data_IF_240337154328
#
_entry.id   IF_240337154328
#
_cell.length_a   1.000
_cell.length_b   1.000
_cell.length_c   1.000
_cell.angle_alpha   90.00
_cell.angle_beta   90.00
_cell.angle_gamma   90.00
#
_symmetry.space_group_name_H-M   'P 1'
#
loop_
_entity.id
_entity.type
_entity.pdbx_description
1 polymer ?
#
# COMPACT_ATOMS: atom_id res chain seq x y z
N UNK A 1 -32.71 10.26 -6.49
CA UNK A 1 -31.92 10.49 -7.40
C UNK A 1 -30.80 11.73 -6.72
N UNK A 2 -30.12 10.85 -5.91
CA UNK A 2 -28.62 11.71 -5.54
C UNK A 2 -27.97 12.35 -6.37
N UNK A 3 -27.67 13.67 -6.38
CA UNK A 3 -26.18 14.33 -7.15
C UNK A 3 -25.39 14.33 -5.73
N UNK A 4 -24.50 13.17 -5.78
CA UNK A 4 -23.56 13.08 -4.84
C UNK A 4 -22.10 13.61 -5.78
N UNK A 5 -21.97 15.09 -6.26
CA UNK A 5 -20.11 15.44 -6.07
C UNK A 5 -19.67 14.61 -7.08
N UNK A 6 -19.17 14.53 -8.27
CA UNK A 6 -17.83 13.95 -8.92
C UNK A 6 -17.02 14.69 -8.75
N UNK A 7 -16.39 15.35 -7.80
CA UNK A 7 -15.64 16.66 -7.91
C UNK A 7 -14.15 16.09 -7.34
N UNK A 8 -14.19 15.31 -6.54
CA UNK A 8 -12.13 14.95 -6.14
C UNK A 8 -11.58 13.41 -6.71
N UNK A 9 -11.50 13.23 -7.84
CA UNK A 9 -10.78 11.96 -8.84
C UNK A 9 -9.51 11.81 -7.99
N UNK A 10 -8.81 12.56 -7.35
CA UNK A 10 -7.43 12.20 -6.53
C UNK A 10 -7.35 12.99 -5.45
N UNK A 11 -6.50 12.29 -4.40
CA UNK A 11 -6.09 12.50 -3.40
C UNK A 11 -5.63 13.62 -3.15
N UNK A 12 -5.53 14.63 -1.98
CA UNK A 12 -4.32 15.64 -2.16
C UNK A 12 -3.17 15.13 -2.87
N UNK A 13 -2.74 16.63 -3.45
CA UNK A 13 -1.50 16.75 -4.01
C UNK A 13 -1.54 15.57 -4.94
N UNK A 14 -2.18 15.09 -5.46
CA UNK A 14 -2.81 14.12 -6.93
C UNK A 14 -1.97 13.04 -6.59
N UNK A 15 -1.53 12.39 -5.81
CA UNK A 15 -0.44 11.31 -5.15
C UNK A 15 -2.02 9.98 -5.68
N UNK A 16 -3.03 9.90 -5.20
CA UNK A 16 -3.56 8.37 -5.80
C UNK A 16 -4.90 9.05 -6.32
N UNK A 17 -5.10 8.48 -7.40
CA UNK A 17 -6.22 8.60 -8.12
C UNK A 17 -7.51 7.46 -7.54
N UNK A 18 -8.69 8.10 -7.00
CA UNK A 18 -9.35 7.15 -6.51
C UNK A 18 -10.86 6.37 -7.56
N UNK A 19 -10.46 5.25 -8.06
CA UNK A 19 -11.07 4.28 -8.42
C UNK A 19 -12.46 4.77 -8.77
N UNK A 20 -13.05 4.54 -10.15
CA UNK A 20 -14.35 4.91 -10.08
C UNK A 20 -15.35 3.77 -9.41
N UNK A 21 -14.86 2.81 -9.21
CA UNK A 21 -15.57 1.78 -8.22
C UNK A 21 -15.08 2.21 -6.59
N UNK A 22 -14.33 3.02 -6.30
CA UNK A 22 -14.29 2.95 -4.58
C UNK A 22 -15.31 3.75 -4.15
N UNK A 23 -15.84 3.31 -3.13
CA UNK A 23 -16.82 3.20 -2.16
C UNK A 23 -16.60 4.47 -1.08
N UNK A 24 -16.49 5.42 -0.91
CA UNK A 24 -17.03 6.39 0.80
C UNK A 24 -17.43 5.41 1.62
N UNK A 25 -16.33 5.17 2.83
CA UNK A 25 -16.76 4.57 3.78
C UNK A 25 -17.83 5.22 4.89
N UNK A 26 -19.36 5.51 4.66
CA UNK A 26 -20.13 5.75 5.41
C UNK A 26 -20.81 4.94 6.88
N UNK A 27 -20.81 4.03 6.31
CA UNK A 27 -21.42 3.22 7.43
C UNK A 27 -20.09 1.55 7.64
N UNK A 28 -19.54 1.88 8.82
CA UNK A 28 -18.26 0.75 9.20
C UNK A 28 -19.20 -0.42 9.30
N UNK A 29 -20.21 -0.70 9.34
CA UNK A 29 -20.33 -2.14 9.74
C UNK A 29 -20.86 -2.81 9.04
N UNK A 30 -21.39 -1.87 7.96
CA UNK A 30 -22.15 -2.53 6.29
C UNK A 30 -20.77 -3.05 5.88
N UNK A 31 -19.55 -1.76 6.14
CA UNK A 31 -18.34 -1.61 5.15
C UNK A 31 -17.61 -3.22 5.77
N UNK A 32 -17.64 -3.89 6.73
CA UNK A 32 -16.66 -5.15 7.06
C UNK A 32 -17.64 -5.36 7.34
N UNK A 33 -18.88 -6.07 7.18
CA UNK A 33 -19.74 -6.88 6.67
C UNK A 33 -19.43 -7.59 5.32
N UNK A 34 -19.75 -6.07 4.33
CA UNK A 34 -19.38 -6.55 2.65
C UNK A 34 -18.10 -7.56 2.26
N UNK A 35 -17.08 -7.08 3.39
CA UNK A 35 -15.50 -7.65 3.06
C UNK A 35 -15.76 -9.15 3.87
N UNK A 36 -16.47 -9.01 4.67
CA UNK A 36 -16.41 -10.66 5.21
C UNK A 36 -17.06 -11.41 4.75
N UNK A 37 -18.62 -11.08 3.63
CA UNK A 37 -19.28 -11.98 3.16
C UNK A 37 -18.92 -12.03 1.91
N UNK A 38 -17.53 -11.08 1.54
CA UNK A 38 -16.86 -11.48 0.04
C UNK A 38 -15.74 -12.88 0.71
N UNK A 39 -15.12 -12.42 1.68
CA UNK A 39 -14.13 -13.27 2.01
C UNK A 39 -14.61 -14.74 2.53
N UNK A 40 -15.48 -15.17 2.70
CA UNK A 40 -16.93 -16.19 3.01
C UNK A 40 -17.14 -16.80 1.30
N UNK A 41 -16.98 -15.91 0.86
CA UNK A 41 -17.61 -16.19 -1.06
C UNK A 41 -16.67 -16.78 -1.60
N UNK A 42 -15.19 -17.01 -1.34
CA UNK A 42 -13.98 -17.28 -1.62
C UNK A 42 -14.29 -19.07 -1.46
N UNK A 43 -14.32 -20.05 -2.62
CA UNK A 43 -14.84 -21.14 -2.49
C UNK A 43 -13.24 -21.74 -2.35
N UNK A 44 -12.79 -22.81 -1.39
CA UNK A 44 -10.87 -23.32 -1.66
C UNK A 44 -11.34 -23.51 -2.57
N UNK A 45 -9.97 -23.80 -3.34
CA UNK A 45 -10.01 -23.88 -4.67
C UNK A 45 -9.71 -25.60 -4.81
N UNK A 46 -11.18 -26.13 -5.84
CA UNK A 46 -10.63 -27.98 -6.11
C UNK A 46 -10.00 -28.52 -5.29
N UNK A 47 -10.84 -29.70 -4.12
CA UNK A 47 -11.02 -31.03 -4.24
C UNK A 47 -10.21 -31.46 -3.54
N UNK A 48 -8.72 -30.82 -3.78
CA UNK A 48 -7.50 -31.16 -3.51
C UNK A 48 -7.57 -30.58 -1.94
N UNK A 49 -7.48 -31.64 -0.76
CA UNK A 49 -7.13 -31.77 0.56
C UNK A 49 -6.23 -30.25 0.99
N UNK A 50 -6.44 -29.73 1.83
CA UNK A 50 -6.12 -28.41 2.07
C UNK A 50 -5.34 -27.03 0.75
N UNK A 51 -6.33 -26.49 1.02
CA UNK A 51 -5.16 -25.02 1.10
C UNK A 51 -5.41 -24.90 2.61
N UNK A 52 -3.60 -24.65 2.74
CA UNK A 52 -3.62 -24.55 3.90
C UNK A 52 -3.66 -23.67 4.61
N UNK A 53 -3.84 -23.28 5.86
CA UNK A 53 -4.18 -22.59 6.91
C UNK A 53 -3.16 -21.29 6.36
N UNK A 54 -3.17 -20.39 6.04
CA UNK A 54 -2.28 -19.64 5.36
C UNK A 54 -1.76 -18.88 6.75
N UNK A 55 -0.81 -19.51 7.60
CA UNK A 55 -0.32 -19.23 9.08
C UNK A 55 -0.03 -17.26 9.50
N UNK A 56 0.46 -17.39 9.79
CA UNK A 56 1.48 -16.15 10.09
C UNK A 56 1.81 -15.17 9.27
N UNK A 57 1.40 -15.70 7.75
CA UNK A 57 1.49 -14.33 6.53
C UNK A 57 3.11 -14.30 6.59
N UNK A 58 4.22 -15.32 7.07
CA UNK A 58 5.54 -15.03 6.94
C UNK A 58 5.84 -15.82 5.20
N UNK A 59 7.15 -15.59 5.11
CA UNK A 59 7.30 -15.76 3.62
C UNK A 59 8.46 -17.17 3.61
N UNK A 60 9.54 -17.45 4.71
CA UNK A 60 9.92 -18.12 4.94
C UNK A 60 11.07 -18.69 6.40
N UNK A 61 10.30 -19.77 7.26
CA UNK A 61 10.55 -19.68 8.52
C UNK A 61 12.06 -20.35 9.02
N UNK A 62 12.74 -20.84 7.81
CA UNK A 62 13.90 -21.32 7.94
C UNK A 62 15.47 -20.33 7.97
N UNK A 63 15.16 -19.22 7.88
CA UNK A 63 16.63 -18.42 7.10
C UNK A 63 16.21 -17.29 7.67
N UNK A 64 17.50 -16.31 8.31
CA UNK A 64 17.19 -14.94 8.54
C UNK A 64 17.71 -14.04 7.36
N UNK A 65 17.42 -15.07 6.29
CA UNK A 65 17.66 -14.49 5.22
C UNK A 65 16.83 -14.64 4.20
N UNK A 66 16.05 -13.72 3.51
CA UNK A 66 14.77 -14.18 2.26
C UNK A 66 15.27 -13.50 1.23
N UNK A 67 15.24 -14.66 0.18
CA UNK A 67 15.18 -13.76 -1.26
C UNK A 67 13.59 -13.64 -1.57
N UNK A 68 13.39 -11.84 -1.73
CA UNK A 68 12.21 -11.99 -2.27
C UNK A 68 12.14 -11.41 -3.79
N UNK A 69 11.97 -11.79 -4.93
CA UNK A 69 11.24 -11.97 -6.13
C UNK A 69 10.25 -11.13 -6.33
N UNK A 70 9.76 -9.88 -7.00
CA UNK A 70 8.81 -9.01 -7.38
C UNK A 70 8.81 -9.47 -9.27
N UNK A 71 8.07 -9.91 -9.74
CA UNK A 71 7.76 -10.21 -10.98
C UNK A 71 6.74 -8.91 -11.68
N UNK A 72 7.69 -7.88 -12.49
CA UNK A 72 6.56 -6.52 -12.78
C UNK A 72 6.57 -6.74 -14.16
N UNK A 73 5.53 -7.40 -15.00
CA UNK A 73 5.31 -7.33 -15.64
C UNK A 73 3.70 -6.73 -16.48
N UNK A 74 3.55 -6.04 -17.33
CA UNK A 74 2.54 -5.76 -17.88
C UNK A 74 1.29 -6.20 -18.08
N UNK A 75 0.38 -6.25 -17.53
CA UNK A 75 -0.81 -6.52 -17.11
C UNK A 75 -1.51 -7.15 -18.43
N UNK A 76 -2.03 -8.28 -19.30
CA UNK A 76 -2.34 -8.87 -20.19
C UNK A 76 -2.89 -8.33 -20.94
N UNK A 77 -4.01 -7.22 -20.45
CA UNK A 77 -4.73 -6.65 -20.97
C UNK A 77 -4.41 -5.40 -22.22
N UNK A 78 -4.10 -5.32 -23.21
CA UNK A 78 -4.07 -4.82 -24.36
C UNK A 78 -3.23 -5.24 -25.93
N UNK A 79 -3.42 -6.57 -26.27
CA UNK A 79 -2.86 -7.36 -27.36
C UNK A 79 -4.46 -7.67 -28.03
N UNK A 80 -5.53 -7.67 -27.46
CA UNK A 80 -6.55 -8.02 -28.24
C UNK A 80 -7.52 -6.97 -28.33
N UNK A 81 -7.07 -6.52 -29.41
CA UNK A 81 -8.17 -5.68 -30.50
C UNK A 81 -7.31 -6.20 -31.46
N UNK A 82 -8.07 -7.08 -32.32
CA UNK A 82 -7.48 -7.59 -33.87
C UNK A 82 -8.55 -6.90 -34.58
N UNK A 83 -8.32 -6.05 -35.19
CA UNK A 83 -9.90 -5.42 -36.15
C UNK A 83 -10.41 -6.60 -37.09
N UNK A 84 -12.18 -5.97 -36.99
CA UNK A 84 -12.29 -7.21 -37.90
C UNK A 84 -12.49 -6.82 -39.09
N UNK A 85 -11.60 -7.61 -39.91
CA UNK A 85 -11.23 -7.12 -41.58
C UNK A 85 -12.97 -6.51 -42.02
N UNK A 86 -13.08 -5.58 -42.40
CA UNK A 86 -14.50 -5.28 -43.13
C UNK A 86 -13.49 -4.57 -44.62
N UNK A 87 -13.51 -5.03 -45.79
CA UNK A 87 -13.19 -5.33 -46.71
C UNK A 87 -13.83 -3.87 -47.37
N UNK A 88 -13.22 -2.82 -47.91
CA UNK A 88 -13.59 -1.96 -48.64
C UNK A 88 -12.24 -1.56 -49.38
N UNK A 89 -12.72 -1.03 -50.72
CA UNK A 89 -11.14 -0.73 -51.72
C UNK A 89 -11.09 0.36 -51.71
N UNK A 90 -9.88 0.77 -52.14
CA UNK A 90 -8.87 1.55 -52.77
C UNK A 90 -8.59 3.06 -52.03
N UNK A 91 -7.41 2.82 -51.78
CA UNK A 91 -6.53 4.35 -51.34
C UNK A 91 -5.38 4.47 -50.86
N UNK A 92 -4.59 4.78 -51.24
CA UNK A 92 -3.08 4.64 -51.37
C UNK A 92 -2.24 5.63 -50.06
N UNK A 93 -1.49 5.36 -49.26
CA UNK A 93 -0.58 5.55 -48.50
C UNK A 93 -0.05 4.85 -47.47
N UNK A 94 1.42 4.48 -47.70
CA UNK A 94 1.89 3.17 -46.48
C UNK A 94 2.65 4.00 -45.51
N UNK A 95 2.71 4.93 -44.88
CA UNK A 95 3.19 5.11 -43.42
C UNK A 95 3.75 3.72 -42.41
N UNK A 96 4.79 3.46 -42.46
CA UNK A 96 5.24 2.65 -41.55
C UNK A 96 4.83 2.67 -40.48
N UNK A 97 3.48 1.44 -39.64
CA UNK A 97 3.36 1.53 -38.56
C UNK A 97 4.57 0.82 -37.78
N UNK A 98 4.85 1.54 -36.74
CA UNK A 98 6.19 1.08 -36.05
C UNK A 98 5.51 -0.24 -34.87
N UNK A 99 6.12 -1.31 -35.22
CA UNK A 99 6.09 -2.48 -34.61
C UNK A 99 5.67 -2.32 -32.99
N UNK A 100 4.58 -2.66 -32.08
CA UNK A 100 4.84 -2.00 -30.93
C UNK A 100 6.07 -2.65 -30.22
N UNK A 101 6.81 -2.34 -29.31
CA UNK A 101 7.56 -2.46 -28.63
C UNK A 101 7.65 -3.58 -27.34
N UNK A 102 7.78 -4.37 -27.65
CA UNK A 102 7.63 -5.60 -26.51
C UNK A 102 8.09 -5.30 -25.18
N UNK A 103 7.50 -4.69 -24.62
CA UNK A 103 8.17 -4.47 -23.24
C UNK A 103 7.91 -5.60 -22.66
N UNK A 104 9.61 -5.80 -22.23
CA UNK A 104 10.23 -6.66 -21.49
C UNK A 104 9.94 -6.53 -20.03
N UNK A 105 9.34 -7.77 -19.36
CA UNK A 105 9.08 -7.76 -17.46
C UNK A 105 10.76 -7.42 -17.16
N UNK A 106 10.30 -6.54 -15.79
CA UNK A 106 11.32 -6.54 -14.88
C UNK A 106 11.14 -7.56 -13.77
N UNK A 107 12.45 -7.93 -13.32
CA UNK A 107 12.50 -8.59 -12.20
C UNK A 107 13.25 -8.04 -11.35
N UNK A 108 12.95 -7.84 -9.73
CA UNK A 108 13.36 -7.43 -8.67
C UNK A 108 13.73 -8.51 -7.94
N UNK A 109 15.17 -8.22 -7.50
CA UNK A 109 15.42 -9.57 -6.66
C UNK A 109 16.01 -8.62 -5.41
N UNK A 110 15.46 -9.17 -4.17
CA UNK A 110 16.02 -8.36 -3.11
C UNK A 110 16.56 -9.63 -2.13
N UNK A 111 17.28 -9.54 -1.66
CA UNK A 111 17.80 -9.61 -0.71
C UNK A 111 17.43 -9.29 0.59
N UNK A 112 16.45 -9.60 1.98
CA UNK A 112 16.07 -9.14 2.98
C UNK A 112 16.54 -10.13 4.62
N UNK A 113 16.49 -9.15 5.51
CA UNK A 113 17.42 -9.96 6.63
C UNK A 113 15.95 -9.94 7.23
N UNK A 114 15.43 -10.57 8.24
CA UNK A 114 14.58 -11.08 9.34
C UNK A 114 14.81 -11.22 10.73
N UNK A 115 14.33 -11.74 11.60
CA UNK A 115 14.83 -12.10 12.74
C UNK A 115 13.43 -13.19 13.45
N UNK A 116 13.87 -14.15 12.54
CA UNK A 116 12.98 -15.74 13.01
C UNK A 116 13.26 -15.77 14.79
N UNK A 117 14.22 -15.77 14.90
CA UNK A 117 14.55 -15.99 16.63
C UNK A 117 13.63 -15.23 17.50
N UNK A 118 13.24 -13.99 17.14
CA UNK A 118 12.97 -12.40 17.89
C UNK A 118 11.25 -13.26 17.77
N UNK A 119 10.92 -13.33 16.70
CA UNK A 119 9.28 -13.92 16.36
C UNK A 119 8.89 -14.75 17.86
N UNK A 120 10.17 -16.16 17.96
CA UNK A 120 9.59 -16.72 18.74
C UNK A 120 10.22 -16.28 20.00
N UNK A 121 10.79 -16.14 20.57
CA UNK A 121 11.27 -15.20 22.01
C UNK A 121 10.78 -13.86 22.47
N UNK A 122 10.58 -13.25 21.66
CA UNK A 122 10.24 -11.83 22.08
C UNK A 122 8.34 -12.13 22.49
N UNK A 123 7.95 -11.76 23.26
CA UNK A 123 6.10 -11.75 23.49
C UNK A 123 5.52 -10.20 22.80
N UNK A 124 4.51 -10.85 21.89
CA UNK A 124 4.05 -9.51 20.76
C UNK A 124 4.83 -9.48 19.17
N UNK A 125 6.30 -10.02 19.59
CA UNK A 125 6.75 -9.60 18.52
C UNK A 125 6.50 -10.15 16.54
N UNK A 126 5.64 -9.48 16.10
CA UNK A 126 5.24 -9.94 14.97
C UNK A 126 6.20 -8.95 13.39
N UNK A 127 6.82 -8.12 13.87
CA UNK A 127 7.43 -6.71 12.93
C UNK A 127 8.80 -7.78 12.47
N UNK A 128 9.16 -8.91 13.20
CA UNK A 128 10.58 -9.20 13.15
C UNK A 128 10.72 -9.91 11.52
N UNK A 129 9.94 -10.48 11.10
CA UNK A 129 9.31 -11.66 9.99
C UNK A 129 8.71 -10.58 9.16
N UNK A 130 8.73 -11.08 7.85
CA UNK A 130 8.52 -10.72 6.66
C UNK A 130 6.63 -11.09 6.55
N UNK A 131 5.83 -10.01 6.20
CA UNK A 131 4.45 -10.48 6.00
C UNK A 131 4.25 -10.38 4.33
N UNK A 132 3.05 -11.61 4.01
CA UNK A 132 2.76 -11.45 2.55
C UNK A 132 1.98 -9.84 2.50
N UNK A 133 1.34 -9.59 2.85
CA UNK A 133 1.02 -8.64 2.61
C UNK A 133 1.93 -7.32 1.74
N UNK A 134 3.14 -7.31 2.82
CA UNK A 134 3.73 -6.09 2.60
C UNK A 134 4.22 -6.37 1.07
N UNK A 135 4.56 -7.94 0.75
CA UNK A 135 5.07 -8.38 -0.66
C UNK A 135 4.21 -8.06 -1.70
N UNK A 136 2.97 -8.48 -1.35
CA UNK A 136 1.61 -7.87 -2.57
C UNK A 136 1.89 -7.02 -2.32
N UNK A 137 1.81 -5.51 -1.69
CA UNK A 137 1.59 -4.41 -1.80
C UNK A 137 2.94 -3.88 -3.21
N UNK A 138 3.78 -4.06 -2.83
CA UNK A 138 5.12 -3.92 -2.99
C UNK A 138 4.84 -4.19 -4.48
N UNK A 139 4.56 -5.48 -4.73
CA UNK A 139 4.30 -5.78 -6.39
C UNK A 139 3.18 -5.11 -7.00
N UNK A 140 2.16 -4.93 -6.37
CA UNK A 140 0.90 -3.81 -7.20
C UNK A 140 1.80 -2.14 -6.62
N UNK A 141 2.35 -2.10 -6.18
CA UNK A 141 2.79 -0.60 -6.35
C UNK A 141 3.82 -0.18 -7.61
N UNK A 142 4.57 -1.27 -7.78
CA UNK A 142 6.06 -1.29 -8.60
C UNK A 142 5.02 -1.79 -9.94
N UNK A 143 4.33 -2.38 -10.23
CA UNK A 143 3.40 -2.50 -11.33
C UNK A 143 2.85 -1.38 -11.59
N UNK A 144 2.15 -0.83 -10.83
CA UNK A 144 1.62 0.69 -11.49
C UNK A 144 2.19 1.78 -11.55
N UNK A 145 3.32 1.86 -10.69
CA UNK A 145 4.41 2.73 -10.62
C UNK A 145 5.04 2.84 -12.23
N UNK A 146 5.39 1.18 -12.83
CA UNK A 146 5.99 1.38 -14.08
C UNK A 146 5.64 0.94 -15.48
N UNK A 147 4.52 0.54 -15.53
CA UNK A 147 2.95 0.31 -16.01
C UNK A 147 2.21 1.29 -15.38
N UNK A 148 1.56 2.71 -15.71
CA UNK A 148 0.32 3.07 -15.18
C UNK A 148 -0.51 2.61 -16.35
N UNK A 149 -1.86 2.98 -15.86
CA UNK A 149 -2.77 2.62 -16.95
C UNK A 149 -3.95 4.01 -16.43
N UNK A 150 -5.13 3.55 -16.65
CA UNK A 150 -6.23 4.70 -16.43
C UNK A 150 -6.93 4.21 -14.93
N UNK A 151 -6.69 2.95 -14.17
CA UNK A 151 -7.34 2.50 -13.16
C UNK A 151 -6.07 2.36 -12.42
N UNK A 152 -4.65 2.90 -12.46
CA UNK A 152 -3.93 2.93 -11.76
C UNK A 152 -4.34 3.59 -10.28
N UNK A 153 -3.44 3.52 -9.37
CA UNK A 153 -4.17 4.13 -8.18
C UNK A 153 -3.34 4.76 -7.78
N UNK A 154 -1.91 4.80 -7.69
CA UNK A 154 -0.70 6.14 -7.56
C UNK A 154 -0.62 6.27 -8.73
N UNK A 155 -0.28 7.95 -9.00
CA UNK A 155 0.58 8.63 -10.35
C UNK A 155 2.04 8.54 -9.69
N UNK A 156 2.23 8.36 -10.84
CA UNK A 156 3.72 7.97 -10.33
C UNK A 156 4.29 9.60 -10.43
N UNK A 157 4.33 10.38 -11.43
CA UNK A 157 4.74 11.57 -11.17
C UNK A 157 4.79 12.21 -9.81
N UNK A 158 3.58 12.58 -8.82
CA UNK A 158 3.64 12.74 -7.58
C UNK A 158 4.20 11.80 -6.58
N UNK A 159 4.13 10.56 -6.65
CA UNK A 159 5.06 9.85 -6.33
C UNK A 159 6.34 9.67 -6.08
N UNK A 160 7.03 10.05 -7.16
CA UNK A 160 8.24 10.87 -7.39
C UNK A 160 8.98 11.86 -6.47
N UNK A 161 7.89 12.98 -6.16
CA UNK A 161 8.13 13.67 -5.27
C UNK A 161 7.52 13.81 -3.85
N UNK A 162 7.24 12.63 -3.58
CA UNK A 162 6.04 12.85 -2.18
C UNK A 162 7.23 12.08 -1.25
N UNK A 163 7.16 12.77 -0.30
CA UNK A 163 7.51 12.08 1.11
C UNK A 163 6.74 11.34 2.09
N UNK A 164 6.95 10.02 2.08
CA UNK A 164 6.61 9.25 2.55
C UNK A 164 6.53 8.63 3.53
N UNK A 165 5.65 8.48 4.75
CA UNK A 165 6.39 7.84 6.24
C UNK A 165 5.38 6.21 6.11
N UNK A 166 5.99 5.18 6.62
CA UNK A 166 5.33 4.01 6.80
C UNK A 166 5.39 3.69 8.56
N UNK A 167 4.43 3.15 9.18
CA UNK A 167 4.13 3.00 10.10
C UNK A 167 3.79 1.64 10.43
N UNK A 168 4.57 1.18 11.19
CA UNK A 168 4.49 -1.07 11.27
C UNK A 168 5.16 -1.46 10.44
N UNK A 169 6.63 -1.05 10.03
CA UNK A 169 7.22 -1.50 9.09
C UNK A 169 7.87 -2.71 8.96
N UNK A 170 7.58 -3.27 10.17
CA UNK A 170 8.53 -4.39 10.42
C UNK A 170 9.97 -5.01 9.78
N UNK A 171 10.07 -5.78 8.78
CA UNK A 171 11.04 -5.43 8.27
C UNK A 171 12.07 -4.50 7.41
N UNK A 172 10.68 -3.70 6.81
CA UNK A 172 11.41 -2.58 6.28
C UNK A 172 11.47 -2.61 4.56
N UNK A 173 10.56 -4.04 4.18
CA UNK A 173 10.71 -3.96 2.72
C UNK A 173 9.90 -3.23 1.60
N UNK A 174 8.89 -2.31 2.40
CA UNK A 174 8.30 -1.42 1.67
C UNK A 174 9.41 -0.10 1.48
N UNK A 175 10.42 0.43 2.48
CA UNK A 175 11.38 0.73 2.21
C UNK A 175 12.33 1.21 1.61
N UNK A 176 12.68 -0.47 1.09
CA UNK A 176 13.84 -1.09 0.46
C UNK A 176 13.50 -1.23 -1.37
N UNK A 177 12.12 -1.23 -1.40
CA UNK A 177 11.42 -1.34 -2.99
C UNK A 177 11.00 0.36 -3.03
N UNK A 178 10.20 0.69 -2.41
CA UNK A 178 9.93 1.99 -2.72
C UNK A 178 10.85 3.56 -2.27
N UNK A 179 11.60 3.38 -1.24
CA UNK A 179 12.01 4.18 -1.15
C UNK A 179 12.78 4.93 -2.02
N UNK A 180 13.82 4.29 -2.95
CA UNK A 180 14.62 4.74 -4.09
C UNK A 180 13.30 5.14 -5.60
N UNK A 181 11.89 5.46 -5.23
CA UNK A 181 10.99 5.61 -6.33
C UNK A 181 10.63 6.87 -6.06
N UNK A 182 10.81 7.21 -4.39
CA UNK A 182 10.26 8.91 -4.09
C UNK A 182 11.60 9.54 -3.60
N UNK A 183 11.13 11.02 -3.59
CA UNK A 183 11.78 12.00 -2.51
C UNK A 183 12.62 11.76 -1.74
N UNK A 184 11.66 11.32 -0.56
CA UNK A 184 11.92 10.72 0.98
C UNK A 184 10.74 9.61 1.30
N UNK A 185 11.47 9.00 2.05
CA UNK A 185 10.98 7.15 3.03
C UNK A 185 11.07 7.54 4.43
N UNK A 186 10.48 7.33 5.58
CA UNK A 186 11.08 7.37 6.39
C UNK A 186 9.99 5.74 6.91
N UNK A 187 11.11 5.03 7.07
CA UNK A 187 10.55 3.99 7.71
C UNK A 187 9.90 3.89 9.09
N UNK A 188 9.26 3.23 9.94
CA UNK A 188 8.90 3.40 11.43
C UNK A 188 8.07 2.53 11.85
N UNK A 189 9.47 1.75 13.06
CA UNK A 189 8.47 0.68 13.93
C UNK A 189 9.10 0.87 15.30
N UNK A 190 8.30 0.03 16.34
CA UNK A 190 9.25 0.16 17.59
C UNK A 190 11.24 0.26 17.66
N UNK A 191 11.49 0.66 18.82
CA UNK A 191 12.60 0.74 18.86
C UNK A 191 13.60 -0.60 18.75
N UNK A 192 13.06 -1.56 18.79
CA UNK A 192 13.47 -3.31 19.03
C UNK A 192 13.57 -3.53 16.98
N UNK A 193 12.76 -2.95 16.74
CA UNK A 193 12.94 -3.27 14.96
C UNK A 193 13.90 -2.47 14.00
N UNK A 194 14.34 -1.27 14.33
CA UNK A 194 14.79 0.03 14.23
C UNK A 194 16.52 -0.62 13.41
N UNK A 195 16.73 -1.25 14.25
CA UNK A 195 18.14 -2.32 13.81
C UNK A 195 18.27 -2.88 12.43
N UNK A 196 17.17 -4.02 12.56
CA UNK A 196 16.62 -4.76 11.23
C UNK A 196 16.24 -3.89 9.97
N UNK A 197 15.78 -3.35 10.38
CA UNK A 197 15.14 -2.26 9.16
C UNK A 197 16.28 -1.12 8.62
N UNK A 198 17.09 -0.46 9.45
CA UNK A 198 18.71 -0.07 9.36
C UNK A 198 19.11 -1.46 8.07
N UNK A 199 19.51 -2.50 8.28
CA UNK A 199 20.38 -3.35 8.14
C UNK A 199 19.56 -3.34 6.54
N UNK A 200 18.33 -3.53 6.72
CA UNK A 200 17.71 -4.15 4.91
C UNK A 200 17.75 -2.94 4.11
N UNK A 201 18.00 -1.70 4.40
CA UNK A 201 18.16 -0.38 3.90
C UNK A 201 19.37 -0.21 3.68
N UNK A 202 20.61 -0.84 4.60
CA UNK A 202 21.69 -0.56 4.12
C UNK A 202 22.21 -1.31 2.77
N UNK A 203 21.26 -2.32 2.77
CA UNK A 203 22.06 -3.31 1.42
C UNK A 203 20.74 -3.06 0.41
N UNK A 204 20.30 -2.30 0.51
CA UNK A 204 19.77 -1.53 -0.58
C UNK A 204 20.97 -1.26 -2.04
N UNK A 205 20.59 -2.20 -3.23
CA UNK A 205 21.74 -2.20 -4.18
C UNK A 205 21.77 -0.06 -4.76
N UNK A 206 23.10 -0.42 -4.61
CA UNK A 206 23.44 1.30 -5.23
C UNK A 206 22.94 1.52 -6.61
N UNK A 207 22.10 2.73 -6.27
CA UNK A 207 22.10 2.91 -7.87
C UNK A 207 22.74 3.42 -9.03
N UNK A 208 23.44 3.30 -10.04
CA UNK A 208 23.78 4.40 -10.90
C UNK A 208 23.25 5.57 -11.02
N UNK A 209 24.84 6.57 -11.00
CA UNK A 209 24.80 7.87 -10.59
C UNK A 209 23.56 8.53 -11.10
N UNK A 210 22.57 8.57 -12.25
CA UNK A 210 22.03 9.11 -12.98
C UNK A 210 20.45 9.53 -12.22
N UNK A 211 20.26 9.50 -10.93
CA UNK A 211 18.96 10.11 -10.68
C UNK A 211 19.69 11.76 -10.12
N UNK A 212 18.69 12.43 -10.60
CA UNK A 212 18.92 14.14 -10.35
C UNK A 212 18.07 14.34 -9.85
N UNK A 213 17.53 13.58 -8.79
CA UNK A 213 16.49 13.68 -7.00
C UNK A 213 17.38 12.93 -6.15
N UNK A 214 18.18 13.10 -5.27
CA UNK A 214 18.62 13.05 -4.02
C UNK A 214 17.06 11.99 -3.15
N UNK A 215 17.78 10.31 -3.02
CA UNK A 215 16.41 9.98 -2.35
C UNK A 215 17.06 9.83 -0.93
N UNK A 216 15.97 10.32 0.06
CA UNK A 216 16.49 9.79 1.20
C UNK A 216 15.75 9.13 2.23
N UNK A 217 16.06 7.70 2.27
CA UNK A 217 15.98 6.52 2.81
C UNK A 217 16.22 6.77 4.55
N UNK A 218 15.43 6.59 5.35
CA UNK A 218 15.42 6.74 6.82
C UNK A 218 15.17 5.25 7.35
N UNK A 219 14.73 5.08 8.76
CA UNK A 219 14.79 4.41 9.78
C UNK A 219 14.54 5.54 11.11
N UNK A 220 13.51 5.71 11.84
CA UNK A 220 13.17 6.40 13.23
C UNK A 220 12.04 5.08 14.02
N UNK A 221 12.40 5.46 15.04
CA UNK A 221 11.40 5.21 15.86
C UNK A 221 10.51 5.43 16.17
N UNK A 222 9.44 5.14 16.25
CA UNK A 222 7.83 5.26 16.42
C UNK A 222 6.82 4.23 17.24
N UNK A 223 7.04 3.78 18.51
CA UNK A 223 6.14 3.10 18.89
C UNK A 223 4.40 4.42 19.17
N UNK A 224 3.59 3.68 19.05
CA UNK A 224 2.01 4.52 18.01
C UNK A 224 1.32 4.62 19.79
N UNK A 225 1.43 3.81 20.99
CA UNK A 225 1.13 4.06 22.36
C UNK A 225 1.69 5.64 23.21
N UNK A 226 2.90 6.12 22.75
CA UNK A 226 3.51 7.40 22.57
C UNK A 226 2.87 8.92 21.77
N UNK A 227 3.35 9.99 21.95
CA UNK A 227 3.23 11.14 21.27
C UNK A 227 4.23 10.93 20.08
N UNK A 228 3.71 10.96 18.92
CA UNK A 228 4.17 10.86 17.28
C UNK A 228 5.56 12.17 17.50
N UNK A 229 5.07 13.29 17.74
CA UNK A 229 5.69 14.23 17.73
C UNK A 229 7.01 14.32 18.33
N UNK A 230 7.14 13.60 19.44
CA UNK A 230 7.88 13.58 20.71
C UNK A 230 8.87 12.46 20.30
N UNK A 231 9.37 11.97 19.62
CA UNK A 231 9.99 10.48 18.86
C UNK A 231 10.48 10.80 17.59
N UNK A 232 9.56 11.40 16.48
CA UNK A 232 10.33 11.63 15.24
C UNK A 232 11.19 13.10 15.26
N UNK A 233 12.01 12.69 14.59
CA UNK A 233 12.98 13.70 14.17
C UNK A 233 12.44 15.10 13.81
N UNK A 234 12.74 16.40 13.89
CA UNK A 234 12.85 17.50 13.63
C UNK A 234 12.46 17.92 11.94
N UNK A 235 13.39 16.80 11.68
CA UNK A 235 14.03 16.42 9.94
C UNK A 235 12.49 16.24 9.26
N UNK A 236 11.89 15.35 9.72
CA UNK A 236 10.40 14.57 9.54
C UNK A 236 9.39 15.41 9.60
N UNK A 237 9.04 16.05 11.18
CA UNK A 237 8.26 16.73 11.35
C UNK A 237 7.86 17.85 10.76
N UNK A 238 9.03 18.55 10.11
CA UNK A 238 9.17 19.89 9.56
C UNK A 238 8.81 19.98 7.99
N UNK A 239 8.74 18.78 7.70
CA UNK A 239 8.44 18.01 6.40
C UNK A 239 7.45 17.45 6.50
N UNK A 240 6.15 17.89 6.16
CA UNK A 240 4.63 17.01 6.50
C UNK A 240 4.75 15.56 5.23
N UNK A 241 4.42 14.91 6.24
CA UNK A 241 4.28 13.35 4.93
C UNK A 241 2.95 14.02 3.93
N UNK A 242 3.32 13.40 2.63
CA UNK A 242 2.72 13.16 1.40
C UNK A 242 1.89 12.48 1.63
N UNK A 243 1.99 11.41 1.81
CA UNK A 243 1.42 9.82 2.57
C UNK A 243 2.22 9.36 3.10
N UNK A 244 1.14 8.69 3.73
CA UNK A 244 1.29 8.01 5.39
C UNK A 244 0.40 6.17 4.98
N UNK A 245 1.94 5.32 4.70
CA UNK A 245 1.63 3.93 4.55
C UNK A 245 1.24 2.79 6.12
N UNK A 246 0.07 1.86 6.01
CA UNK A 246 0.40 1.29 7.12
C UNK A 246 -0.35 0.13 6.16
N UNK A 247 0.91 -1.29 6.16
CA UNK A 247 0.21 -2.25 5.55
C UNK A 247 0.25 -3.47 6.43
N UNK A 248 -0.62 -4.37 6.93
CA UNK A 248 -1.10 -5.58 8.03
C UNK A 248 -0.70 -4.98 9.16
N UNK A 249 -1.10 -3.89 9.93
CA UNK A 249 -0.75 -3.01 10.89
C UNK A 249 -2.20 -3.72 11.65
N UNK A 250 -3.14 -3.87 11.18
CA UNK A 250 -4.67 -4.38 12.13
C UNK A 250 -4.70 -5.44 12.87
N UNK A 251 -4.39 -5.92 13.76
CA UNK A 251 -4.30 -6.98 14.26
C UNK A 251 -4.68 -7.07 16.02
N UNK A 252 -4.35 -6.03 17.04
CA UNK A 252 -4.26 -5.86 18.15
C UNK A 252 -5.22 -5.13 18.69
N UNK A 253 -6.53 -5.49 18.96
CA UNK A 253 -7.26 -4.32 19.70
C UNK A 253 -7.08 -3.12 20.05
N UNK A 254 -5.68 -3.21 21.20
CA UNK A 254 -5.47 -2.32 21.76
C UNK A 254 -4.44 -1.26 21.32
N UNK A 255 -3.81 -1.49 20.02
CA UNK A 255 -3.22 -0.93 19.02
C UNK A 255 -4.19 0.01 17.74
N UNK A 256 -5.72 -0.47 18.01
CA UNK A 256 -6.28 1.02 16.68
C UNK A 256 -6.26 2.17 17.38
N UNK A 257 -6.82 2.29 18.68
CA UNK A 257 -7.19 3.50 19.35
C UNK A 257 -5.30 4.48 18.71
N UNK A 258 -4.59 3.67 19.55
CA UNK A 258 -2.70 4.07 19.21
C UNK A 258 -2.66 4.65 17.98
N UNK A 259 -2.63 3.77 17.15
CA UNK A 259 -2.43 3.77 15.56
C UNK A 259 -3.82 5.06 15.08
N UNK A 260 -4.83 5.20 15.29
CA UNK A 260 -5.41 5.84 15.08
C UNK A 260 -5.45 7.40 15.54
N UNK A 261 -4.70 7.64 16.56
CA UNK A 261 -3.92 8.65 16.98
C UNK A 261 -2.78 9.36 16.56
N UNK A 262 -1.95 8.67 15.94
CA UNK A 262 -0.83 8.56 15.22
C UNK A 262 -1.12 8.89 13.59
N UNK A 263 -1.88 8.22 13.25
CA UNK A 263 -2.47 8.97 11.76
C UNK A 263 -3.07 9.95 11.90
N UNK A 264 -3.70 10.82 12.48
CA UNK A 264 -4.79 11.88 13.20
C UNK A 264 -3.13 13.14 13.65
N UNK A 265 -2.37 12.51 14.40
CA UNK A 265 -1.40 13.24 14.35
C UNK A 265 -0.41 14.10 13.10
N UNK A 266 0.13 12.83 12.94
CA UNK A 266 0.87 13.34 11.39
C UNK A 266 0.24 14.06 9.62
N UNK A 267 -1.08 13.42 9.57
CA UNK A 267 -1.94 13.69 8.78
C UNK A 267 -2.51 15.47 8.92
N UNK A 268 -1.86 15.97 8.14
CA UNK A 268 -2.15 17.61 7.98
C UNK A 268 -2.88 17.26 6.80
N UNK A 269 -4.63 18.32 7.30
CA UNK A 269 -5.37 18.28 6.51
C UNK A 269 -5.51 18.63 4.86
N UNK A 270 -6.15 18.13 3.68
CA UNK A 270 -5.85 18.96 2.40
C UNK A 270 -4.35 18.25 1.95
N UNK A 271 -3.83 17.82 2.92
CA UNK A 271 -2.34 17.40 2.31
C UNK A 271 -1.75 16.07 2.13
N UNK A 272 -1.94 15.63 3.73
CA UNK A 272 -1.52 13.76 3.73
C UNK A 272 -2.95 13.13 3.17
N UNK A 273 -2.11 11.96 2.53
CA UNK A 273 -3.25 10.92 2.61
C UNK A 273 -2.60 9.94 3.22
N UNK A 274 -3.45 8.82 3.58
CA UNK A 274 -3.51 7.80 3.92
C UNK A 274 -3.63 6.70 3.42
N UNK A 275 -3.19 5.70 3.25
CA UNK A 275 -3.36 3.90 2.55
C UNK A 275 -2.96 2.90 3.62
N UNK A 276 -4.28 2.42 3.89
CA UNK A 276 -4.07 1.32 5.00
C UNK A 276 -4.54 -0.09 4.28
N UNK A 277 -3.64 -1.35 3.88
CA UNK A 277 -3.83 -2.42 3.83
C UNK A 277 -3.89 -3.24 4.76
N UNK A 278 -4.59 -4.15 4.82
CA UNK A 278 -4.94 -4.94 6.01
C UNK A 278 -5.70 -6.51 5.59
N UNK A 279 -4.97 -7.38 6.24
CA UNK A 279 -5.31 -8.93 5.68
C UNK A 279 -6.81 -9.08 6.99
N UNK A 280 -8.09 -9.48 6.62
CA UNK A 280 -8.81 -9.88 7.32
C UNK A 280 -8.58 -10.73 7.71
N UNK A 281 -9.11 -10.39 9.02
CA UNK A 281 -8.35 -11.73 10.07
C UNK A 281 -9.28 -11.82 11.33
N UNK A 282 -9.67 -10.59 11.33
CA UNK A 282 -10.60 -10.50 12.95
C UNK A 282 -11.52 -9.50 12.45
N UNK A 283 -12.75 -9.97 12.82
CA UNK A 283 -13.86 -8.87 11.56
C UNK A 283 -14.04 -7.97 13.40
N UNK A 284 -14.17 -8.31 14.32
CA UNK A 284 -14.35 -7.12 15.73
C UNK A 284 -13.12 -6.14 15.50
N UNK A 285 -11.90 -6.13 15.32
CA UNK A 285 -10.50 -5.54 15.64
C UNK A 285 -10.22 -4.42 13.78
N UNK A 286 -10.81 -5.23 12.79
CA UNK A 286 -11.21 -4.42 11.59
C UNK A 286 -12.39 -3.34 11.76
N UNK A 287 -13.57 -3.88 12.30
CA UNK A 287 -14.57 -2.66 12.67
C UNK A 287 -14.31 -1.71 13.48
N UNK A 288 -13.27 -2.19 14.56
CA UNK A 288 -13.33 -1.16 15.84
C UNK A 288 -12.29 -0.16 15.22
N UNK A 289 -11.01 -0.05 14.48
CA UNK A 289 -10.50 -0.21 13.85
C UNK A 289 -11.33 1.34 12.38
N UNK A 290 -12.14 0.59 11.17
CA UNK A 290 -12.96 1.29 10.22
C UNK A 290 -13.08 2.36 11.34
N UNK A 291 -14.48 2.24 12.19
CA UNK A 291 -15.18 2.92 13.62
C UNK A 291 -14.66 3.83 14.05
N UNK A 292 -13.50 3.83 14.55
CA UNK A 292 -12.34 4.64 15.08
C UNK A 292 -12.00 5.51 14.18
N UNK A 293 -11.63 5.49 13.28
CA UNK A 293 -10.89 6.25 11.89
C UNK A 293 -11.97 7.13 11.23
N UNK A 294 -13.34 6.53 10.96
CA UNK A 294 -13.87 7.50 10.09
C UNK A 294 -14.63 8.51 11.25
N UNK A 295 -14.77 8.02 12.74
CA UNK A 295 -15.11 9.20 13.70
C UNK A 295 -14.46 9.70 14.10
N UNK A 296 -13.12 10.01 13.60
CA UNK A 296 -12.37 10.79 14.04
C UNK A 296 -12.16 12.20 13.29
N UNK A 297 -12.29 13.35 13.35
CA UNK A 297 -12.69 14.64 13.00
C UNK A 297 -12.11 15.04 11.81
N UNK A 298 -12.55 15.59 10.92
CA UNK A 298 -12.24 15.63 9.22
C UNK A 298 -11.84 14.45 8.54
N UNK A 299 -11.72 13.41 8.68
CA UNK A 299 -11.50 12.19 7.96
C UNK A 299 -12.35 12.08 6.77
N UNK A 300 -12.46 11.60 5.80
CA UNK A 300 -13.20 11.06 4.78
C UNK A 300 -12.15 9.99 4.14
N UNK A 301 -12.94 8.70 4.07
CA UNK A 301 -12.19 7.61 3.82
C UNK A 301 -13.04 6.29 2.85
N UNK A 302 -11.95 5.84 1.92
CA UNK A 302 -12.68 5.36 0.88
C UNK A 302 -12.07 4.10 0.75
N UNK A 303 -12.84 3.18 0.50
CA UNK A 303 -12.61 1.40 0.38
C UNK A 303 -12.05 1.76 -1.19
N UNK A 304 -10.45 1.18 -1.28
CA UNK A 304 -10.47 1.11 -3.05
C UNK A 304 -9.82 -0.59 -3.46
N UNK A 305 -10.63 -1.12 -2.78
CA UNK A 305 -9.98 -3.08 -2.65
C UNK A 305 -10.39 -2.86 -3.75
N UNK A 306 -11.75 -2.69 -4.48
CA UNK A 306 -12.92 -3.03 -5.56
C UNK A 306 -13.28 -4.33 -5.13
N UNK A 307 -15.20 -4.07 -5.88
CA UNK A 307 -15.78 -5.28 -5.07
C UNK A 307 -15.86 -6.70 -6.01
N UNK A 308 -15.07 -6.66 -7.17
CA UNK A 308 -14.90 -7.92 -7.80
C UNK A 308 -14.33 -9.13 -7.07
N UNK A 309 -14.58 -10.31 -7.91
CA UNK A 309 -13.26 -11.61 -6.76
C UNK A 309 -12.20 -11.17 -7.05
N UNK A 310 -11.52 -10.43 -8.22
CA UNK A 310 -10.33 -9.76 -8.26
C UNK A 310 -10.09 -8.55 -7.70
N UNK A 311 -10.48 -8.20 -6.93
CA UNK A 311 -10.15 -7.06 -6.28
C UNK A 311 -8.35 -6.27 -6.39
N UNK A 312 -8.05 -5.06 -6.12
CA UNK A 312 -6.75 -4.89 -6.64
C UNK A 312 -5.53 -5.51 -6.14
N UNK A 313 -5.70 -6.23 -4.80
CA UNK A 313 -5.38 -7.38 -4.31
C UNK A 313 -5.43 -8.50 -3.59
N UNK A 314 -6.74 -8.71 -4.46
CA UNK A 314 -7.97 -9.90 -3.92
C UNK A 314 -8.68 -9.99 -2.84
N UNK A 315 -9.53 -11.03 -2.83
CA UNK A 315 -10.31 -10.28 -1.59
C UNK A 315 -10.36 -10.72 -0.30
N UNK A 316 -9.05 -10.80 -0.15
CA UNK A 316 -8.00 -11.09 1.26
C UNK A 316 -8.17 -9.66 2.25
N UNK A 317 -7.79 -8.89 1.68
CA UNK A 317 -7.58 -7.31 1.82
C UNK A 317 -8.62 -6.69 1.81
N UNK A 318 -8.65 -5.68 2.65
CA UNK A 318 -9.12 -4.56 2.84
C UNK A 318 -8.25 -3.48 2.17
N UNK A 319 -8.62 -2.66 1.67
CA UNK A 319 -7.92 -1.11 1.24
C UNK A 319 -8.52 -0.16 1.21
N UNK A 320 -8.27 0.54 2.39
CA UNK A 320 -8.62 1.91 2.58
C UNK A 320 -7.63 3.36 1.94
N UNK A 321 -8.33 3.97 1.43
CA UNK A 321 -7.49 5.64 1.72
C UNK A 321 -8.12 6.11 2.22
N UNK A 322 -7.68 7.45 3.03
CA UNK A 322 -8.58 8.36 3.61
C UNK A 322 -7.23 9.53 4.15
N UNK A 323 -7.96 11.02 4.34
CA UNK A 323 -7.25 12.53 3.79
C UNK A 323 -8.18 13.02 5.00
N UNK A 324 -7.50 14.04 5.72
CA UNK A 324 -8.42 14.55 6.77
C UNK A 324 -8.95 16.12 5.77
N UNK A 325 -10.01 16.76 6.09
CA UNK A 325 -10.61 17.60 5.27
C UNK A 325 -10.56 19.18 6.64
N UNK A 326 -10.65 20.26 6.15
CA UNK A 326 -10.91 21.35 7.38
C UNK A 326 -12.70 21.20 7.49
N UNK A 327 -12.29 21.12 9.15
CA UNK A 327 -13.77 21.74 9.97
C UNK A 327 -14.25 22.48 9.10
N UNK A 328 -15.55 21.63 8.36
CA UNK A 328 -16.77 23.13 7.74
C UNK A 328 -17.30 23.88 9.20
N UNK A 329 -17.04 24.91 9.55
CA UNK A 329 -17.72 25.26 10.74
C UNK A 329 -19.16 25.64 10.07
N UNK A 330 -20.00 24.78 10.35
CA UNK A 330 -21.45 25.32 10.47
C UNK A 330 -21.34 26.17 11.38
N UNK A 331 -21.66 27.82 10.87
CA UNK A 331 -22.27 28.54 11.63
C UNK A 331 -23.29 28.72 11.87
#
# INVERSE_FOLDING_TARGET
MDQTSSSQRFSPRGLIQIPLYAVAVTDPDEEIFLLYTRLASVKPADGSSMEPFRGLGYVDSKTDTLSVRLEISPPLSDVAASPVAKKSSNGRSKKARGKPKKVEPKVLEIELFQDGTALRSRKGDTGSVLWRASVEFAQLFLLQYHFPDSCTLFNPESIMKAHIIELGAGTGLLSVVLGPLVRRYTSTDLPDLIPLIRKNISHIPAKPSSSLTPHTIRAEALDWTLPADRQLSSSVLSDPPDLILVVDCIYHPSLVTPLIDTLTSLAVPHHTSVIVVAELRAEDVMTAFIEGWVSRDGWRVWNVGGEQTDGIMGPRYGIWVGWRENHSFEE
#
